data_IF_824668233231
#
_entry.id   IF_824668233231
#
_cell.length_a   1.000
_cell.length_b   1.000
_cell.length_c   1.000
_cell.angle_alpha   90.00
_cell.angle_beta   90.00
_cell.angle_gamma   90.00
#
_symmetry.space_group_name_H-M   'P 1'
#
loop_
_entity.id
_entity.type
_entity.pdbx_description
1 polymer ?
#
# COMPACT_ATOMS: atom_id res chain seq x y z
N UNK A 1 -64.94 -14.02 -4.12
CA UNK A 1 -65.13 -14.22 -3.29
C UNK A 1 -64.91 -15.42 -2.12
N UNK A 2 -64.15 -14.74 -0.72
CA UNK A 2 -64.12 -15.34 0.74
C UNK A 2 -65.70 -15.24 1.24
N UNK A 3 -66.11 -15.89 2.33
CA UNK A 3 -65.37 -17.08 3.33
C UNK A 3 -66.18 -18.08 3.52
N UNK A 4 -65.87 -18.49 4.65
CA UNK A 4 -66.42 -19.87 5.70
C UNK A 4 -67.51 -21.04 5.21
N UNK A 5 -67.68 -22.19 6.19
CA UNK A 5 -67.13 -22.14 7.45
C UNK A 5 -66.58 -23.99 7.54
N UNK A 6 -65.95 -23.94 8.43
CA UNK A 6 -66.00 -24.96 10.12
C UNK A 6 -66.61 -26.53 10.30
N UNK A 7 -65.90 -27.02 10.12
CA UNK A 7 -65.76 -28.77 11.08
C UNK A 7 -66.37 -29.78 10.96
N UNK A 8 -65.41 -31.28 11.07
CA UNK A 8 -66.10 -32.03 12.03
C UNK A 8 -64.56 -32.51 12.85
N UNK A 9 -65.04 -33.37 13.93
CA UNK A 9 -63.81 -33.19 14.60
C UNK A 9 -63.99 -35.00 14.90
N UNK A 10 -62.74 -35.44 15.94
CA UNK A 10 -62.57 -36.99 15.27
C UNK A 10 -63.43 -37.65 16.55
N UNK A 11 -63.54 -39.56 15.87
CA UNK A 11 -63.86 -40.15 16.81
C UNK A 11 -62.34 -40.73 16.62
N UNK A 12 -62.38 -40.83 18.83
CA UNK A 12 -62.98 -42.12 19.73
C UNK A 12 -61.74 -42.99 19.56
N UNK A 13 -60.86 -43.72 20.15
CA UNK A 13 -61.48 -43.61 21.96
C UNK A 13 -59.89 -43.93 22.69
N UNK A 14 -59.68 -44.09 23.71
CA UNK A 14 -59.40 -43.73 24.97
C UNK A 14 -59.02 -45.58 25.43
N UNK A 15 -57.78 -45.70 26.00
CA UNK A 15 -57.41 -46.45 26.89
C UNK A 15 -57.06 -46.22 28.55
N UNK A 16 -57.43 -46.40 29.53
CA UNK A 16 -56.82 -46.15 30.41
C UNK A 16 -56.42 -46.85 31.52
N UNK A 17 -55.26 -46.77 31.93
CA UNK A 17 -54.79 -47.28 33.25
C UNK A 17 -54.83 -46.01 34.19
N UNK A 18 -55.11 -46.17 35.55
CA UNK A 18 -55.33 -45.02 36.79
C UNK A 18 -54.23 -45.71 37.62
N UNK A 19 -54.02 -45.16 38.28
CA UNK A 19 -53.57 -44.80 39.73
C UNK A 19 -52.44 -44.49 39.93
N UNK A 20 -52.22 -43.34 40.78
CA UNK A 20 -52.94 -42.82 41.64
C UNK A 20 -52.35 -40.95 42.59
N UNK A 21 -53.20 -40.08 42.41
CA UNK A 21 -52.56 -39.02 42.72
C UNK A 21 -51.16 -38.13 42.54
N UNK A 22 -51.21 -36.91 41.48
CA UNK A 22 -50.88 -35.75 41.68
C UNK A 22 -51.90 -35.43 40.20
N UNK A 23 -52.30 -34.30 40.79
CA UNK A 23 -53.49 -33.69 39.57
C UNK A 23 -52.39 -32.30 39.34
N UNK A 24 -51.80 -32.36 37.98
CA UNK A 24 -51.05 -31.15 37.19
C UNK A 24 -51.16 -31.57 35.45
N UNK A 25 -52.11 -30.25 35.41
CA UNK A 25 -52.29 -30.08 34.03
C UNK A 25 -51.13 -29.95 32.73
N UNK A 26 -51.36 -30.93 32.09
CA UNK A 26 -50.18 -30.76 30.52
C UNK A 26 -50.94 -29.43 29.74
N UNK A 27 -49.50 -28.90 29.82
CA UNK A 27 -49.38 -27.98 29.27
C UNK A 27 -48.08 -27.65 27.88
N UNK A 28 -48.27 -27.90 26.58
CA UNK A 28 -47.78 -27.81 25.28
C UNK A 28 -46.77 -26.88 25.23
N UNK A 29 -46.77 -25.66 25.68
CA UNK A 29 -45.75 -24.57 26.14
C UNK A 29 -44.28 -24.84 26.14
N UNK A 30 -44.13 -25.79 27.34
CA UNK A 30 -42.97 -26.07 27.92
C UNK A 30 -41.71 -26.62 27.19
N UNK A 31 -41.94 -27.00 26.13
CA UNK A 31 -41.44 -28.24 25.52
C UNK A 31 -40.68 -27.20 24.33
N UNK A 32 -40.87 -26.12 23.98
CA UNK A 32 -39.83 -25.43 22.82
C UNK A 32 -38.96 -24.57 23.09
N UNK A 33 -38.36 -24.58 24.36
CA UNK A 33 -37.57 -23.93 25.55
C UNK A 33 -36.28 -24.66 25.43
N UNK A 34 -36.49 -25.80 25.68
CA UNK A 34 -35.62 -26.64 26.09
C UNK A 34 -34.62 -27.54 24.69
N UNK A 35 -35.52 -27.86 23.67
CA UNK A 35 -34.60 -28.02 22.53
C UNK A 35 -33.95 -27.14 21.87
N UNK A 36 -33.92 -25.50 21.34
CA UNK A 36 -33.46 -24.90 21.22
C UNK A 36 -32.28 -24.39 21.93
N UNK A 37 -32.20 -24.92 23.04
CA UNK A 37 -30.93 -24.63 24.09
C UNK A 37 -29.82 -26.18 23.20
N UNK A 38 -30.51 -27.12 23.25
CA UNK A 38 -29.96 -28.53 23.48
C UNK A 38 -29.00 -28.58 21.70
N UNK A 39 -29.73 -27.97 20.82
CA UNK A 39 -29.45 -28.46 19.26
C UNK A 39 -27.97 -27.11 19.36
N UNK A 40 -28.14 -25.72 19.86
CA UNK A 40 -27.14 -24.99 19.62
C UNK A 40 -25.86 -25.10 20.43
N UNK A 41 -25.86 -26.23 21.38
CA UNK A 41 -24.97 -26.16 22.00
C UNK A 41 -23.97 -27.75 21.91
N UNK A 42 -24.13 -28.25 20.04
CA UNK A 42 -23.70 -28.98 19.68
C UNK A 42 -22.40 -28.73 18.98
N UNK A 43 -22.18 -27.48 19.45
CA UNK A 43 -20.56 -27.31 18.66
C UNK A 43 -20.31 -27.21 17.28
N UNK A 44 -20.99 -27.47 16.39
CA UNK A 44 -21.05 -27.66 15.18
C UNK A 44 -20.54 -26.47 13.95
N UNK A 45 -20.05 -26.41 13.05
CA UNK A 45 -19.43 -25.80 12.00
C UNK A 45 -20.19 -25.04 11.34
N UNK A 46 -20.25 -24.11 10.73
CA UNK A 46 -21.18 -23.47 9.64
C UNK A 46 -21.44 -24.50 8.62
N UNK A 47 -19.99 -24.81 8.14
CA UNK A 47 -20.52 -26.23 7.37
C UNK A 47 -21.22 -26.97 7.30
N UNK A 48 -20.94 -27.86 8.48
CA UNK A 48 -22.03 -28.77 8.68
C UNK A 48 -23.47 -28.51 9.65
N UNK A 49 -23.74 -27.63 9.65
CA UNK A 49 -24.39 -26.64 9.98
C UNK A 49 -25.39 -26.85 8.29
N UNK A 50 -25.11 -26.19 7.57
CA UNK A 50 -25.30 -26.49 6.44
C UNK A 50 -25.67 -27.58 5.59
N UNK A 51 -24.35 -28.35 5.88
CA UNK A 51 -24.77 -29.69 5.07
C UNK A 51 -25.99 -30.43 6.11
N UNK A 52 -26.23 -30.50 7.41
CA UNK A 52 -27.26 -30.81 7.83
C UNK A 52 -28.94 -30.15 7.46
N UNK A 53 -28.84 -28.92 7.09
CA UNK A 53 -29.92 -27.96 6.47
C UNK A 53 -30.22 -28.46 5.13
N UNK A 54 -29.41 -28.78 4.18
CA UNK A 54 -29.45 -29.64 3.28
C UNK A 54 -30.33 -30.75 2.91
N UNK A 55 -30.21 -31.43 4.33
CA UNK A 55 -30.65 -33.03 4.44
C UNK A 55 -32.28 -32.57 4.58
N UNK A 56 -32.61 -32.12 5.72
CA UNK A 56 -33.47 -31.64 6.67
C UNK A 56 -34.27 -30.96 6.03
N UNK A 57 -33.82 -30.08 4.65
CA UNK A 57 -34.66 -29.23 3.80
C UNK A 57 -35.98 -30.37 2.76
N UNK A 58 -35.53 -31.38 3.05
CA UNK A 58 -36.40 -32.50 2.15
C UNK A 58 -37.71 -32.62 2.98
N UNK A 59 -37.41 -32.46 4.10
CA UNK A 59 -38.59 -32.78 4.78
C UNK A 59 -39.23 -31.65 5.85
N UNK A 60 -38.47 -30.61 6.19
CA UNK A 60 -39.04 -29.18 6.88
C UNK A 60 -38.60 -28.33 6.05
N UNK A 61 -39.43 -26.81 6.67
CA UNK A 61 -38.96 -25.89 5.81
C UNK A 61 -37.53 -24.82 6.13
N UNK A 62 -36.71 -24.55 5.34
CA UNK A 62 -35.41 -24.36 5.77
C UNK A 62 -35.49 -23.12 6.81
N UNK A 63 -36.48 -22.41 6.58
CA UNK A 63 -36.52 -21.52 7.94
C UNK A 63 -36.79 -21.77 9.39
N UNK A 64 -37.26 -22.79 9.29
CA UNK A 64 -37.51 -23.57 10.75
C UNK A 64 -35.84 -24.62 10.83
N UNK A 65 -35.47 -25.30 10.23
CA UNK A 65 -34.19 -26.18 10.44
C UNK A 65 -32.79 -25.05 10.84
N UNK A 66 -32.70 -24.19 9.91
CA UNK A 66 -31.65 -22.95 10.12
C UNK A 66 -31.88 -22.02 11.94
N UNK A 67 -33.37 -21.95 12.24
CA UNK A 67 -33.87 -21.48 13.24
C UNK A 67 -33.32 -22.58 15.09
N UNK A 68 -33.42 -23.90 14.01
CA UNK A 68 -32.80 -25.02 15.12
C UNK A 68 -31.95 -24.99 15.43
N UNK A 69 -31.01 -25.12 14.14
CA UNK A 69 -29.23 -25.31 14.10
C UNK A 69 -28.47 -23.88 14.55
N UNK A 70 -29.35 -23.04 14.79
CA UNK A 70 -28.90 -21.27 15.29
C UNK A 70 -27.86 -21.03 13.93
N UNK A 71 -28.58 -20.97 12.91
CA UNK A 71 -27.83 -21.11 11.57
C UNK A 71 -28.46 -19.60 10.72
N UNK A 72 -27.57 -18.19 10.21
CA UNK A 72 -28.63 -17.55 9.89
C UNK A 72 -29.01 -17.72 8.52
N UNK A 73 -29.87 -17.57 7.82
CA UNK A 73 -30.49 -17.62 6.70
C UNK A 73 -29.74 -17.24 5.42
N UNK A 74 -28.96 -16.28 5.44
CA UNK A 74 -28.08 -15.41 4.52
C UNK A 74 -26.87 -16.47 4.28
N UNK A 75 -26.41 -17.25 5.32
CA UNK A 75 -25.68 -18.15 5.40
C UNK A 75 -25.65 -19.40 5.01
N UNK A 76 -26.93 -19.95 4.26
CA UNK A 76 -27.54 -20.98 4.19
C UNK A 76 -27.56 -21.06 2.85
N UNK A 77 -27.91 -19.86 2.65
CA UNK A 77 -27.82 -19.26 0.92
C UNK A 77 -26.54 -18.92 -0.24
N UNK A 78 -26.00 -18.46 1.26
CA UNK A 78 -24.71 -18.24 0.55
C UNK A 78 -23.68 -19.36 -0.17
N UNK A 79 -23.23 -18.78 -1.96
CA UNK A 79 -22.58 -19.81 -2.42
C UNK A 79 -21.36 -19.27 -2.51
N UNK A 80 -20.18 -19.47 -2.12
CA UNK A 80 -19.02 -19.56 -2.03
C UNK A 80 -18.50 -19.80 -3.45
N UNK A 81 -18.02 -18.08 -4.11
CA UNK A 81 -17.94 -18.33 -5.44
C UNK A 81 -16.19 -19.18 -5.95
N UNK A 82 -16.70 -20.49 -6.09
CA UNK A 82 -15.93 -21.55 -6.50
C UNK A 82 -15.02 -20.89 -8.19
N UNK A 83 -15.16 -20.00 -8.63
CA UNK A 83 -13.90 -19.86 -9.83
C UNK A 83 -12.92 -20.45 -8.98
N UNK A 84 -12.28 -22.09 -9.17
CA UNK A 84 -11.57 -22.58 -8.69
C UNK A 84 -10.10 -21.84 -8.07
N UNK A 85 -10.32 -21.40 -6.68
CA UNK A 85 -9.29 -20.53 -6.19
C UNK A 85 -8.05 -20.92 -6.62
N UNK A 86 -7.40 -22.57 -7.29
CA UNK A 86 -6.27 -22.51 -8.26
C UNK A 86 -6.34 -21.52 -9.22
N UNK A 87 -7.60 -21.55 -10.32
CA UNK A 87 -7.50 -21.27 -11.61
C UNK A 87 -6.97 -19.31 -11.26
N UNK A 88 -7.99 -18.88 -10.18
CA UNK A 88 -7.59 -17.45 -10.34
C UNK A 88 -5.92 -17.65 -9.57
N UNK A 89 -5.57 -18.30 -8.74
CA UNK A 89 -4.21 -18.24 -8.46
C UNK A 89 -3.45 -18.59 -9.77
N UNK A 90 -3.56 -19.34 -10.42
CA UNK A 90 -2.65 -19.40 -11.68
C UNK A 90 -2.53 -18.02 -12.61
N UNK A 91 -4.15 -17.63 -13.04
CA UNK A 91 -3.77 -16.50 -13.67
C UNK A 91 -3.46 -15.57 -13.32
N UNK A 92 -3.24 -15.21 -11.93
CA UNK A 92 -2.36 -13.88 -10.47
C UNK A 92 -1.00 -14.47 -11.25
N UNK A 93 -0.59 -15.32 -11.21
CA UNK A 93 0.49 -16.02 -11.31
C UNK A 93 1.09 -15.68 -12.50
N UNK A 94 0.67 -15.74 -13.58
CA UNK A 94 0.79 -15.68 -15.23
C UNK A 94 0.78 -14.25 -15.24
N UNK A 95 -0.23 -13.49 -14.89
CA UNK A 95 -0.19 -12.01 -14.99
C UNK A 95 0.74 -11.18 -14.38
N UNK A 96 1.65 -11.57 -13.42
CA UNK A 96 2.64 -11.41 -12.52
C UNK A 96 4.08 -11.36 -13.41
N UNK A 97 3.70 -12.67 -13.70
CA UNK A 97 4.92 -13.18 -14.61
C UNK A 97 5.31 -12.36 -16.01
N UNK A 98 4.09 -12.46 -16.86
CA UNK A 98 4.05 -11.22 -17.84
C UNK A 98 4.08 -9.83 -17.70
N UNK A 99 3.86 -9.40 -16.50
CA UNK A 99 3.96 -7.97 -16.21
C UNK A 99 3.96 -7.63 -14.88
N UNK A 100 5.40 -7.73 -14.17
CA UNK A 100 6.41 -7.90 -13.62
C UNK A 100 5.91 -6.07 -12.45
N UNK A 101 5.52 -5.66 -13.13
CA UNK A 101 5.76 -4.19 -12.45
C UNK A 101 3.88 -3.77 -12.38
N UNK A 102 2.93 -4.91 -12.36
CA UNK A 102 1.63 -4.30 -12.02
C UNK A 102 1.49 -4.81 -10.38
N UNK A 103 0.81 -4.03 -9.90
CA UNK A 103 -0.17 -4.61 -8.23
C UNK A 103 -1.06 -5.08 -8.66
N UNK A 104 -1.54 -5.46 -7.06
CA UNK A 104 -3.10 -6.10 -7.47
C UNK A 104 -4.20 -5.52 -8.02
N UNK A 105 -4.32 -4.16 -8.13
CA UNK A 105 -5.55 -3.53 -9.25
C UNK A 105 -5.44 -4.02 -10.41
N UNK A 106 -4.26 -3.23 -10.98
CA UNK A 106 -3.75 -3.54 -12.44
C UNK A 106 -3.66 -5.54 -13.17
N UNK A 107 -3.35 -5.96 -12.09
CA UNK A 107 -3.78 -7.47 -12.30
C UNK A 107 -5.01 -7.74 -12.46
N UNK A 108 -5.79 -7.38 -11.24
CA UNK A 108 -7.32 -7.39 -11.03
C UNK A 108 -7.91 -7.04 -12.23
N UNK A 109 -7.90 -5.73 -12.95
CA UNK A 109 -8.16 -5.49 -14.36
C UNK A 109 -8.06 -5.90 -15.99
N UNK A 110 -6.68 -6.79 -15.57
CA UNK A 110 -6.21 -7.55 -16.93
C UNK A 110 -7.21 -8.71 -16.62
N UNK A 111 -6.94 -9.41 -15.23
CA UNK A 111 -7.62 -10.64 -14.88
C UNK A 111 -9.32 -10.59 -15.93
N UNK A 112 -10.43 -9.37 -15.74
CA UNK A 112 -11.39 -8.55 -15.93
C UNK A 112 -11.63 -9.13 -17.36
N UNK A 113 -10.51 -8.54 -17.64
CA UNK A 113 -10.14 -7.88 -19.55
C UNK A 113 -10.16 -9.40 -19.99
N UNK A 114 -8.89 -10.51 -19.65
CA UNK A 114 -8.52 -11.36 -20.66
C UNK A 114 -9.35 -12.84 -20.37
N UNK A 115 -10.02 -12.55 -19.13
CA UNK A 115 -10.81 -14.29 -18.79
C UNK A 115 -11.76 -13.87 -18.92
N UNK A 116 -12.76 -12.50 -18.79
CA UNK A 116 -14.32 -12.19 -18.68
C UNK A 116 -14.70 -12.71 -17.39
N UNK A 117 -13.48 -12.46 -15.99
CA UNK A 117 -14.06 -12.95 -14.68
C UNK A 117 -15.02 -11.78 -13.84
N UNK A 118 -15.49 -11.95 -13.02
CA UNK A 118 -15.74 -11.18 -12.23
C UNK A 118 -15.61 -11.49 -10.55
N UNK A 119 -14.53 -11.19 -10.87
CA UNK A 119 -13.28 -11.04 -9.65
C UNK A 119 -13.15 -9.55 -9.18
N UNK A 120 -13.23 -10.06 -7.11
CA UNK A 120 -12.90 -9.05 -6.25
C UNK A 120 -11.58 -8.79 -6.23
N UNK A 121 -10.98 -7.51 -6.22
CA UNK A 121 -9.73 -6.81 -5.90
C UNK A 121 -8.91 -7.43 -4.74
N UNK A 122 -9.81 -6.99 -3.74
CA UNK A 122 -9.76 -7.56 -2.05
C UNK A 122 -9.05 -8.83 -1.97
N UNK A 123 -9.88 -9.80 -3.00
CA UNK A 123 -9.55 -11.49 -3.44
C UNK A 123 -7.94 -11.68 -3.55
N UNK A 124 -8.17 -10.84 -4.59
CA UNK A 124 -6.54 -10.83 -5.63
C UNK A 124 -5.64 -10.25 -4.86
N UNK A 125 -5.87 -9.36 -3.83
CA UNK A 125 -4.65 -8.70 -2.96
C UNK A 125 -4.26 -9.49 -1.72
N UNK A 126 -5.58 -10.21 -1.11
CA UNK A 126 -4.82 -11.38 -0.35
C UNK A 126 -4.21 -12.29 -0.60
N UNK A 127 -4.47 -12.92 -2.15
CA UNK A 127 -3.57 -14.04 -2.96
C UNK A 127 -2.44 -13.40 -3.24
N UNK A 128 -2.07 -12.34 -3.40
CA UNK A 128 -0.84 -11.93 -3.75
C UNK A 128 0.06 -11.82 -2.51
N UNK A 129 -0.54 -11.40 -1.77
CA UNK A 129 0.12 -11.33 -0.27
C UNK A 129 0.46 -13.02 0.05
N UNK A 130 -0.36 -13.58 0.51
CA UNK A 130 -0.60 -14.88 1.03
C UNK A 130 1.12 -15.42 0.53
N UNK A 131 1.20 -15.50 -1.06
CA UNK A 131 2.42 -15.75 -2.08
C UNK A 131 3.54 -15.06 -2.07
N UNK A 132 3.42 -14.29 -1.49
CA UNK A 132 4.54 -12.86 -1.02
C UNK A 132 4.66 -12.15 -2.74
N UNK A 133 4.05 -12.39 -3.86
CA UNK A 133 3.87 -11.92 -4.61
C UNK A 133 3.33 -10.01 -4.66
N UNK A 134 5.05 -9.32 -4.86
CA UNK A 134 4.40 -8.10 -5.04
C UNK A 134 5.29 -7.82 -6.00
N UNK A 135 4.42 -6.38 -6.42
CA UNK A 135 4.98 -5.68 -7.97
C UNK A 135 6.56 -5.47 -7.43
N UNK A 136 7.55 -5.85 -8.14
CA UNK A 136 9.03 -5.14 -8.54
C UNK A 136 8.77 -3.93 -8.90
N UNK A 137 8.99 -2.86 -7.94
CA UNK A 137 9.07 -1.44 -8.19
C UNK A 137 10.77 -1.44 -8.39
N UNK A 138 11.27 -1.72 -9.97
CA UNK A 138 12.76 -1.20 -10.24
C UNK A 138 12.85 0.25 -10.14
N UNK A 139 13.12 0.68 -8.99
CA UNK A 139 13.58 2.01 -8.58
C UNK A 139 15.52 1.77 -8.52
N UNK A 140 15.77 1.77 -10.68
CA UNK A 140 16.68 2.20 -10.59
C UNK A 140 17.18 3.74 -10.23
N UNK A 141 17.40 3.64 -8.99
CA UNK A 141 17.77 5.35 -9.14
C UNK A 141 19.89 5.81 -9.86
N UNK A 142 19.87 6.03 -10.51
CA UNK A 142 20.96 6.89 -11.30
C UNK A 142 22.13 7.12 -10.00
N UNK A 143 23.50 7.06 -10.00
CA UNK A 143 24.24 6.99 -9.24
C UNK A 143 24.56 8.86 -9.72
N UNK A 144 24.04 9.76 -9.15
CA UNK A 144 24.54 11.26 -9.66
C UNK A 144 26.34 11.19 -9.03
N UNK A 145 25.96 11.03 -7.74
CA UNK A 145 27.54 11.58 -6.64
C UNK A 145 28.62 10.00 -6.80
N UNK A 146 29.88 10.58 -7.34
CA UNK A 146 30.97 9.74 -7.37
C UNK A 146 32.06 10.52 -6.20
N UNK A 147 31.81 9.75 -5.23
CA UNK A 147 33.07 10.27 -4.30
C UNK A 147 34.04 9.49 -3.97
N UNK A 148 34.55 8.40 -5.20
CA UNK A 148 36.01 7.91 -5.41
C UNK A 148 36.81 7.96 -6.32
N UNK A 149 37.47 9.63 -5.72
CA UNK A 149 37.94 10.32 -6.50
C UNK A 149 39.11 11.12 -5.77
N UNK A 150 40.28 11.42 -6.54
CA UNK A 150 41.65 11.97 -6.03
C UNK A 150 41.75 13.15 -5.22
N UNK A 151 40.45 14.20 -5.76
CA UNK A 151 40.05 15.52 -5.46
C UNK A 151 40.26 15.79 -4.21
N UNK A 152 40.96 17.20 -3.33
CA UNK A 152 40.57 17.69 -2.01
C UNK A 152 39.25 17.36 -1.27
N UNK A 153 39.40 16.96 -0.15
CA UNK A 153 38.07 16.97 0.54
C UNK A 153 37.84 18.41 1.86
N UNK A 154 36.87 19.32 1.52
CA UNK A 154 36.72 20.07 2.80
C UNK A 154 35.58 19.88 3.81
N UNK A 155 36.20 20.23 5.17
CA UNK A 155 35.22 19.73 6.00
C UNK A 155 33.77 20.38 6.30
N UNK A 156 33.01 20.16 7.18
CA UNK A 156 31.64 20.56 6.62
C UNK A 156 31.55 21.74 7.61
N UNK A 157 31.35 22.75 7.47
CA UNK A 157 31.45 24.30 7.79
C UNK A 157 30.07 24.73 8.03
N UNK A 158 28.75 24.00 7.62
CA UNK A 158 27.40 24.30 8.06
C UNK A 158 26.62 23.67 8.93
N UNK A 159 27.16 21.90 9.54
CA UNK A 159 26.77 21.53 10.59
C UNK A 159 26.33 22.49 11.81
N UNK A 160 26.72 22.98 12.50
CA UNK A 160 26.60 24.17 13.41
C UNK A 160 26.55 25.76 13.02
N UNK A 161 26.18 26.04 11.93
CA UNK A 161 26.05 27.51 11.62
C UNK A 161 24.35 27.76 11.67
N UNK A 162 24.06 28.64 12.63
CA UNK A 162 23.35 29.77 12.87
C UNK A 162 22.96 30.90 11.52
N UNK A 163 22.35 29.86 10.81
CA UNK A 163 21.52 31.15 9.40
C UNK A 163 21.31 31.85 9.89
N UNK A 164 21.01 34.03 9.69
CA UNK A 164 20.42 34.81 10.15
C UNK A 164 20.35 35.66 9.04
N UNK A 165 20.61 35.49 7.77
CA UNK A 165 20.92 36.13 6.59
C UNK A 165 20.98 35.60 5.29
N UNK A 166 20.21 35.92 4.45
CA UNK A 166 20.76 35.99 3.08
C UNK A 166 21.91 35.68 2.53
N UNK A 167 22.30 34.90 2.06
CA UNK A 167 23.74 34.54 1.03
C UNK A 167 24.69 34.47 1.87
N UNK A 168 24.49 33.64 3.28
CA UNK A 168 25.27 33.50 4.22
C UNK A 168 25.65 32.03 3.97
N UNK A 169 24.91 31.08 3.70
CA UNK A 169 25.09 29.61 2.96
C UNK A 169 24.62 29.28 1.82
N UNK A 170 25.16 28.86 0.75
CA UNK A 170 24.66 28.07 -0.46
C UNK A 170 24.51 26.11 -0.11
N UNK A 171 23.56 25.78 -0.55
CA UNK A 171 23.51 24.55 -0.16
C UNK A 171 23.66 24.04 -2.32
N UNK A 172 24.56 23.27 -3.00
CA UNK A 172 24.16 22.72 -3.96
C UNK A 172 23.81 21.34 -4.10
N UNK A 173 23.13 20.67 -5.28
CA UNK A 173 22.77 19.44 -5.51
C UNK A 173 22.60 19.12 -7.40
N UNK A 174 22.40 18.10 -7.55
CA UNK A 174 22.37 17.49 -8.78
C UNK A 174 21.28 16.25 -8.66
N UNK A 175 19.91 16.68 -9.65
CA UNK A 175 19.27 15.51 -9.86
C UNK A 175 18.92 15.27 -11.35
N UNK A 176 18.50 14.20 -11.64
CA UNK A 176 18.16 13.71 -12.85
C UNK A 176 16.50 13.85 -13.21
N UNK A 177 16.36 14.84 -13.74
CA UNK A 177 14.62 15.13 -14.86
C UNK A 177 14.46 14.36 -15.72
N UNK A 178 13.67 13.75 -15.14
CA UNK A 178 12.68 12.13 -16.28
C UNK A 178 12.20 13.03 -17.19
N UNK A 179 12.46 12.64 -18.52
CA UNK A 179 11.55 13.15 -19.58
C UNK A 179 10.94 12.08 -19.86
N UNK A 180 9.93 11.94 -21.44
CA UNK A 180 9.65 10.90 -21.91
C UNK A 180 10.00 9.82 -22.17
N UNK A 181 11.00 10.17 -23.19
CA UNK A 181 11.88 9.45 -23.85
C UNK A 181 13.22 9.20 -23.49
N UNK A 182 13.51 10.58 -22.71
CA UNK A 182 15.16 10.52 -22.10
C UNK A 182 15.35 11.37 -20.47
N UNK A 183 16.22 11.56 -19.97
CA UNK A 183 16.53 12.23 -18.91
C UNK A 183 17.64 13.74 -19.19
N UNK A 184 17.66 14.96 -18.67
CA UNK A 184 18.56 15.34 -18.53
C UNK A 184 18.86 15.55 -17.10
N UNK A 185 20.49 16.15 -16.31
CA UNK A 185 20.67 16.41 -15.10
C UNK A 185 20.45 17.98 -15.16
N UNK A 186 20.21 18.31 -13.69
CA UNK A 186 19.84 19.98 -13.46
C UNK A 186 20.65 19.58 -12.17
N UNK A 187 21.72 20.71 -12.26
CA UNK A 187 22.15 20.88 -11.04
C UNK A 187 21.88 22.62 -10.47
N UNK A 188 21.29 22.71 -9.12
CA UNK A 188 20.95 23.89 -8.74
C UNK A 188 21.53 24.26 -7.17
N UNK A 189 21.61 25.33 -7.75
CA UNK A 189 22.73 26.21 -6.32
C UNK A 189 21.33 27.19 -5.29
N UNK A 190 20.97 26.71 -3.75
CA UNK A 190 20.06 27.15 -3.36
C UNK A 190 20.62 28.00 -2.21
N UNK A 191 20.42 29.32 -2.07
CA UNK A 191 20.43 29.78 -0.58
C UNK A 191 19.89 29.26 0.79
N UNK A 192 20.46 29.59 1.87
CA UNK A 192 19.68 29.00 2.82
C UNK A 192 18.14 29.27 3.67
N UNK A 193 17.82 30.61 2.38
CA UNK A 193 16.43 31.28 2.11
C UNK A 193 15.64 30.49 1.27
N UNK A 194 16.05 29.71 0.60
CA UNK A 194 15.58 28.48 -0.36
C UNK A 194 15.50 29.34 -1.95
N UNK A 195 15.77 30.20 -1.75
CA UNK A 195 15.94 31.07 -2.73
C UNK A 195 17.08 30.50 -4.09
N UNK A 196 16.43 30.23 -5.47
CA UNK A 196 17.36 29.76 -6.05
C UNK A 196 18.30 30.83 -6.79
N UNK A 197 19.54 30.70 -6.56
CA UNK A 197 20.77 31.63 -6.64
C UNK A 197 20.87 31.17 -8.60
N UNK A 198 21.36 29.76 -8.63
CA UNK A 198 21.97 29.61 -10.08
C UNK A 198 21.18 28.30 -10.40
N UNK A 199 20.91 27.95 -12.05
CA UNK A 199 20.93 26.65 -12.03
C UNK A 199 20.75 26.49 -13.54
N UNK A 200 21.69 24.84 -14.13
CA UNK A 200 21.79 24.50 -15.10
C UNK A 200 21.09 22.95 -15.34
N UNK A 201 20.41 23.01 -16.96
CA UNK A 201 20.48 21.61 -17.22
C UNK A 201 21.44 21.10 -18.68
N UNK A 202 21.98 20.25 -18.35
CA UNK A 202 22.82 19.46 -19.30
C UNK A 202 22.07 18.05 -19.56
N UNK A 203 22.73 17.23 -20.63
CA UNK A 203 22.86 15.99 -21.00
C UNK A 203 23.43 15.14 -20.62
N UNK A 204 24.58 15.49 -19.70
CA UNK A 204 25.33 15.07 -19.51
C UNK A 204 25.82 15.24 -18.00
N UNK A 205 26.96 14.61 -17.07
CA UNK A 205 27.06 14.32 -15.81
C UNK A 205 28.30 15.43 -15.53
N UNK A 206 28.61 16.40 -16.77
CA UNK A 206 29.87 16.71 -16.59
C UNK A 206 30.17 18.03 -15.85
N UNK A 207 31.53 18.49 -15.55
CA UNK A 207 32.09 19.61 -14.91
C UNK A 207 31.51 20.73 -15.10
N UNK A 208 30.79 20.90 -16.61
CA UNK A 208 30.24 22.37 -17.02
C UNK A 208 28.87 22.64 -16.71
N UNK A 209 28.12 21.26 -15.65
CA UNK A 209 27.11 21.66 -15.26
C UNK A 209 26.84 22.21 -14.07
N UNK A 210 27.56 21.72 -13.48
CA UNK A 210 27.50 22.75 -11.90
C UNK A 210 28.46 24.15 -11.85
N UNK A 211 29.47 24.16 -13.07
CA UNK A 211 30.20 25.26 -13.16
C UNK A 211 29.64 26.65 -13.45
N UNK A 212 28.55 26.20 -14.59
CA UNK A 212 27.50 27.03 -15.22
C UNK A 212 26.43 27.90 -14.25
N UNK A 213 26.06 26.54 -13.53
CA UNK A 213 25.17 27.03 -12.60
C UNK A 213 26.05 27.88 -11.57
N UNK A 214 26.67 27.84 -11.08
CA UNK A 214 27.88 28.77 -10.02
C UNK A 214 28.00 29.79 -10.85
N UNK A 215 28.24 30.00 -11.78
CA UNK A 215 28.47 31.07 -13.24
C UNK A 215 27.61 32.05 -12.96
N UNK A 216 26.39 31.33 -13.07
CA UNK A 216 25.08 32.64 -13.50
C UNK A 216 24.54 32.79 -11.95
N UNK A 217 24.92 32.27 -11.03
CA UNK A 217 24.55 32.75 -9.58
C UNK A 217 25.37 33.94 -9.65
N UNK A 218 26.82 34.08 -9.75
CA UNK A 218 27.64 35.25 -9.55
C UNK A 218 27.06 36.19 -10.24
N UNK A 219 27.36 35.79 -11.68
CA UNK A 219 26.73 37.00 -12.66
C UNK A 219 25.12 37.59 -12.13
N UNK A 220 24.27 37.19 -11.26
CA UNK A 220 22.88 37.25 -11.21
C UNK A 220 23.88 38.96 -9.60
N UNK A 221 24.47 38.89 -9.38
CA UNK A 221 25.05 39.87 -8.31
C UNK A 221 25.19 39.13 -6.58
N UNK A 222 24.90 37.60 -7.02
CA UNK A 222 24.80 37.13 -5.12
C UNK A 222 26.64 36.61 -5.40
N UNK A 223 26.83 36.43 -3.90
CA UNK A 223 28.00 35.92 -3.39
C UNK A 223 27.91 35.19 -1.93
N UNK A 224 27.84 33.75 -1.62
CA UNK A 224 27.86 33.93 -0.75
C UNK A 224 29.18 33.86 0.57
N UNK A 225 28.95 33.32 2.13
CA UNK A 225 30.43 33.50 2.35
C UNK A 225 30.55 32.00 2.34
N UNK A 226 29.81 30.97 2.57
CA UNK A 226 30.31 29.29 2.87
C UNK A 226 29.44 28.82 1.43
N UNK A 227 29.62 27.95 0.69
CA UNK A 227 29.01 27.18 -0.08
C UNK A 227 29.69 25.83 -0.11
N UNK A 228 28.36 25.15 0.20
CA UNK A 228 28.30 23.65 0.43
C UNK A 228 27.78 22.82 -0.81
N UNK A 229 28.25 21.48 -0.61
CA UNK A 229 27.80 20.84 -1.42
C UNK A 229 28.31 19.08 -0.79
N UNK A 230 27.46 17.96 -2.05
CA UNK A 230 27.91 17.13 -1.70
C UNK A 230 29.67 16.84 -1.92
N UNK A 231 30.38 15.43 -1.48
CA UNK A 231 31.31 14.78 -1.95
C UNK A 231 31.59 14.52 -3.79
N UNK A 232 30.41 15.05 -4.64
CA UNK A 232 30.62 14.99 -6.22
C UNK A 232 31.75 15.22 -6.78
N UNK A 233 32.57 14.45 -7.53
CA UNK A 233 33.85 14.84 -8.24
C UNK A 233 32.91 16.23 -9.34
N UNK A 234 31.78 16.66 -9.54
CA UNK A 234 31.13 18.11 -10.28
C UNK A 234 31.77 19.28 -9.56
N UNK A 235 31.93 18.87 -7.61
CA UNK A 235 31.71 20.13 -7.32
C UNK A 235 33.28 20.08 -6.91
N UNK A 236 34.04 18.92 -6.23
CA UNK A 236 35.34 18.84 -6.19
C UNK A 236 36.43 18.95 -7.49
N UNK A 237 35.77 19.88 -8.48
CA UNK A 237 36.29 19.74 -10.09
C UNK A 237 37.14 20.82 -9.77
N UNK A 238 38.46 21.29 -10.20
CA UNK A 238 39.62 22.26 -10.02
C UNK A 238 39.05 23.71 -10.22
N UNK A 239 38.33 23.75 -11.71
CA UNK A 239 37.71 24.59 -11.85
C UNK A 239 36.79 25.62 -11.26
N UNK A 240 35.78 24.17 -10.55
CA UNK A 240 34.80 24.88 -9.65
C UNK A 240 35.74 25.49 -8.26
N UNK A 241 36.12 24.82 -7.42
CA UNK A 241 36.66 25.26 -6.63
C UNK A 241 37.97 26.41 -6.76
N UNK A 242 38.75 26.88 -7.77
CA UNK A 242 39.05 27.87 -7.72
C UNK A 242 38.30 29.13 -8.00
N UNK A 243 37.21 29.00 -9.12
CA UNK A 243 36.18 30.17 -8.62
C UNK A 243 35.51 30.41 -7.56
N UNK A 244 35.64 29.41 -6.57
CA UNK A 244 34.81 29.77 -4.99
C UNK A 244 36.35 30.67 -4.63
N UNK A 245 37.36 30.24 -4.62
CA UNK A 245 38.30 30.95 -3.87
C UNK A 245 38.79 31.97 -4.28
N UNK A 246 38.73 32.50 -5.05
CA UNK A 246 38.75 33.58 -6.50
C UNK A 246 37.97 34.62 -5.57
N UNK A 247 36.67 34.04 -5.78
CA UNK A 247 35.54 35.30 -4.88
C UNK A 247 35.60 35.21 -3.19
N UNK A 248 36.56 34.62 -2.89
CA UNK A 248 37.24 34.43 -1.34
C UNK A 248 35.97 33.64 -0.74
N UNK A 249 35.44 32.42 -1.62
CA UNK A 249 34.12 32.13 -0.60
C UNK A 249 34.42 30.46 0.04
N UNK A 250 34.28 30.17 1.43
CA UNK A 250 34.57 29.11 2.04
C UNK A 250 33.56 27.78 1.75
N UNK A 251 35.06 26.61 1.14
CA UNK A 251 34.06 25.67 0.78
C UNK A 251 33.66 24.47 1.59
N UNK A 252 32.76 24.30 1.67
CA UNK A 252 32.06 23.03 2.44
C UNK A 252 31.49 21.70 1.44
N UNK A 253 32.06 20.99 2.43
CA UNK A 253 31.44 18.93 1.94
C UNK A 253 30.90 18.30 3.07
N UNK A 254 29.24 17.89 2.50
CA UNK A 254 28.91 16.91 3.28
C UNK A 254 29.84 15.18 3.44
N UNK A 255 29.99 14.69 4.95
CA UNK A 255 30.26 13.59 4.79
C UNK A 255 30.10 12.70 3.33
N UNK A 256 30.85 11.76 3.21
CA UNK A 256 30.45 10.56 2.47
C UNK A 256 29.43 9.51 2.79
N UNK A 257 28.53 9.82 2.53
CA UNK A 257 27.19 9.20 2.45
C UNK A 257 26.04 9.89 4.05
N UNK A 258 26.49 11.04 3.88
CA UNK A 258 25.94 11.77 4.97
C UNK A 258 25.07 12.73 4.19
N UNK A 259 24.09 12.73 3.26
CA UNK A 259 22.91 13.03 2.53
C UNK A 259 22.19 14.36 3.38
N UNK A 260 22.41 13.76 4.71
CA UNK A 260 21.06 14.81 5.56
C UNK A 260 22.27 16.13 5.92
N UNK A 261 23.24 16.08 5.88
CA UNK A 261 24.14 17.39 6.45
C UNK A 261 24.00 18.43 4.98
N UNK A 262 23.44 17.81 3.55
CA UNK A 262 23.06 18.70 2.73
C UNK A 262 21.39 18.51 2.54
N UNK A 263 20.83 18.69 3.97
CA UNK A 263 19.60 18.31 3.66
C UNK A 263 18.28 19.53 2.86
N UNK A 264 18.70 20.96 3.23
CA UNK A 264 17.65 21.87 2.36
C UNK A 264 18.15 21.74 0.69
N UNK A 265 18.92 21.51 0.24
CA UNK A 265 19.38 20.83 -0.92
C UNK A 265 18.47 19.69 -1.59
N UNK A 266 18.66 18.79 -1.01
CA UNK A 266 18.29 17.34 -0.89
C UNK A 266 16.83 17.32 -0.77
N UNK A 267 16.13 18.49 0.35
CA UNK A 267 14.32 18.43 -0.31
C UNK A 267 13.96 19.42 -1.19
N UNK A 268 14.75 20.20 -1.98
CA UNK A 268 14.26 20.77 -2.68
C UNK A 268 13.99 19.20 -3.70
N UNK A 269 15.18 18.80 -4.10
CA UNK A 269 15.26 17.72 -5.32
C UNK A 269 14.46 16.67 -5.21
N UNK A 270 13.98 16.13 -3.67
CA UNK A 270 13.53 15.25 -3.55
C UNK A 270 11.92 14.72 -4.28
N UNK A 271 12.02 14.36 -5.57
CA UNK A 271 10.98 13.92 -6.46
C UNK A 271 10.04 12.34 -6.11
#
# INVERSE_FOLDING_TARGET
>A
MQPVPFRQRPNCGKCRLVLSNWNVWWDARRWSWRWQKSLEQLGLSVEQKRALTVQLATAYPVRLVCRMLGLPRSSFYYQPWACAAGQLKAAIEEGIATWPTYGYRRVTAQIRRDKQWIVNGKCVRRLMQERGLQAKVRSKRRRTTDSQHDYPRDPNLVQNLEVVRPDQAWGSDITDVRLLMEFVYLAVIMDVTRAIRGWHLARNLGHGLTWTALQRAMAAGHQPEIHHSDQGVQCAATAYVETLQAHGVAISMAEVGAAWQNGDAERLVRT
#
